data_IF_726700313477
#
_entry.id   IF_726700313477
#
_cell.length_a   1.000
_cell.length_b   1.000
_cell.length_c   1.000
_cell.angle_alpha   90.00
_cell.angle_beta   90.00
_cell.angle_gamma   90.00
#
_symmetry.space_group_name_H-M   'P 1'
#
loop_
_entity.id
_entity.type
_entity.pdbx_description
1 polymer ?
#
# COMPACT_ATOMS: atom_id res chain seq x y z
N UNK A 1 0.21 -10.19 -8.67
CA UNK A 1 -0.44 -10.31 -7.44
C UNK A 1 -0.12 -8.40 -6.76
N UNK A 2 -1.36 -8.04 -6.37
CA UNK A 2 -2.00 -7.12 -5.83
C UNK A 2 -2.27 -7.33 -4.18
N UNK A 3 -1.09 -6.31 -3.70
CA UNK A 3 -1.15 -6.16 -2.13
C UNK A 3 -2.02 -4.78 -1.62
N UNK A 4 -2.29 -4.93 -0.63
CA UNK A 4 -3.11 -3.54 -0.28
C UNK A 4 -2.61 -3.59 1.18
N UNK A 5 -2.03 -2.43 1.50
CA UNK A 5 -1.34 -2.21 2.81
C UNK A 5 -2.54 -1.31 3.58
N UNK A 6 -3.85 -1.26 4.09
CA UNK A 6 -4.58 -1.01 4.95
C UNK A 6 -4.74 -0.97 6.42
N UNK A 7 -4.76 0.32 6.74
CA UNK A 7 -5.79 0.48 8.39
C UNK A 7 -6.31 1.63 8.47
N UNK A 8 -7.65 1.76 9.45
CA UNK A 8 -7.98 2.79 9.98
C UNK A 8 -7.41 4.00 10.33
N UNK A 9 -6.43 3.90 11.44
CA UNK A 9 -5.61 4.46 12.09
C UNK A 9 -4.25 4.88 11.78
N UNK A 10 -3.81 5.93 11.85
CA UNK A 10 -2.59 6.75 11.63
C UNK A 10 -1.78 6.33 12.07
N UNK A 11 -0.56 6.28 11.38
CA UNK A 11 0.74 6.31 12.37
C UNK A 11 1.25 4.54 12.99
N UNK A 12 0.20 3.47 12.50
CA UNK A 12 0.42 1.89 12.63
C UNK A 12 1.59 1.21 12.12
N UNK A 13 2.28 2.06 11.40
CA UNK A 13 3.42 1.75 10.27
C UNK A 13 2.67 1.05 8.58
N UNK A 14 1.94 1.44 8.06
CA UNK A 14 1.35 1.05 7.14
C UNK A 14 2.51 1.36 5.22
N UNK A 15 2.91 2.88 5.86
CA UNK A 15 4.17 3.43 4.58
C UNK A 15 5.44 2.07 4.76
N UNK A 16 5.57 1.99 6.33
CA UNK A 16 6.95 1.84 6.59
C UNK A 16 6.73 0.02 6.03
N UNK A 17 5.21 -0.96 6.55
CA UNK A 17 5.96 -1.75 6.23
C UNK A 17 5.65 -2.01 4.28
N UNK A 18 4.72 -1.12 3.58
CA UNK A 18 4.69 -0.87 2.21
C UNK A 18 5.80 -1.15 1.40
N UNK A 19 7.04 0.09 1.83
CA UNK A 19 8.27 0.15 1.52
C UNK A 19 9.26 -1.05 1.83
N UNK A 20 9.23 -1.93 2.82
CA UNK A 20 10.41 -2.89 3.02
C UNK A 20 9.48 -3.85 2.99
N UNK A 21 8.31 -4.41 2.56
CA UNK A 21 7.71 -5.37 1.92
C UNK A 21 8.04 -5.38 0.29
N UNK A 22 7.78 -4.21 -0.47
CA UNK A 22 8.24 -4.39 -1.55
C UNK A 22 9.99 -4.71 -2.15
N UNK A 23 10.68 -3.71 -0.44
CA UNK A 23 12.23 -4.14 -1.05
C UNK A 23 12.58 -5.34 -1.01
N UNK A 24 11.66 -6.36 0.31
CA UNK A 24 11.92 -7.35 0.54
C UNK A 24 10.67 -8.69 -1.08
N UNK A 25 10.36 -7.90 -1.60
CA UNK A 25 9.71 -8.78 -2.87
C UNK A 25 10.55 -8.69 -3.74
N UNK A 26 11.12 -7.22 -4.41
CA UNK A 26 12.37 -7.22 -5.60
C UNK A 26 13.32 -7.98 -5.05
N UNK A 27 14.03 -7.62 -4.13
CA UNK A 27 15.51 -8.64 -3.57
C UNK A 27 15.32 -9.62 -3.89
N UNK A 28 14.32 -10.39 -3.97
CA UNK A 28 14.00 -11.83 -4.41
C UNK A 28 13.82 -12.04 -5.67
N UNK A 29 13.89 -10.99 -6.46
CA UNK A 29 14.23 -10.93 -7.90
C UNK A 29 12.76 -10.96 -8.69
N UNK A 30 11.82 -10.11 -8.06
CA UNK A 30 10.40 -9.86 -8.45
C UNK A 30 10.43 -8.40 -9.03
N UNK A 31 9.70 -8.43 -10.20
CA UNK A 31 9.47 -7.42 -10.88
C UNK A 31 8.24 -6.42 -9.76
N UNK A 32 8.84 -5.33 -8.82
CA UNK A 32 8.25 -4.70 -8.34
C UNK A 32 7.81 -3.09 -8.18
N UNK A 33 6.52 -3.01 -7.91
CA UNK A 33 6.04 -1.29 -8.22
C UNK A 33 5.14 -1.70 -6.48
N UNK A 34 5.75 -0.30 -6.10
CA UNK A 34 4.96 0.32 -4.89
C UNK A 34 3.90 1.73 -5.40
N UNK A 35 2.89 2.06 -5.03
CA UNK A 35 1.91 2.60 -5.51
C UNK A 35 1.39 3.31 -4.02
N UNK A 36 1.95 4.88 -4.18
CA UNK A 36 1.67 5.71 -3.31
C UNK A 36 -0.01 6.44 -3.52
N UNK A 37 -1.12 5.89 -2.73
CA UNK A 37 -2.22 6.21 -2.83
C UNK A 37 -2.74 7.07 -1.53
N UNK A 38 -1.63 7.50 -0.17
CA UNK A 38 -2.13 8.49 0.21
C UNK A 38 -1.32 10.17 -0.21
N UNK A 39 -2.64 10.71 -0.41
CA UNK A 39 -2.65 12.22 -0.84
C UNK A 39 -1.49 12.74 -0.03
N UNK A 40 -0.75 12.78 1.18
CA UNK A 40 0.35 13.05 1.71
C UNK A 40 1.72 12.09 1.00
N UNK A 41 1.88 11.69 0.42
CA UNK A 41 3.40 11.22 -0.62
C UNK A 41 4.35 10.98 0.07
N UNK A 42 3.86 10.13 1.03
CA UNK A 42 5.16 9.78 2.20
C UNK A 42 6.14 8.62 1.25
N UNK A 43 5.10 7.32 0.80
CA UNK A 43 6.66 7.03 0.13
C UNK A 43 7.31 7.29 -1.24
N UNK A 44 6.68 8.60 -2.17
CA UNK A 44 7.38 9.70 -3.18
C UNK A 44 8.35 10.51 -2.44
N UNK A 45 8.47 11.17 -0.88
CA UNK A 45 9.40 11.89 -0.69
C UNK A 45 10.40 11.13 0.32
N UNK A 46 9.39 9.40 0.75
CA UNK A 46 11.00 8.43 1.04
C UNK A 46 11.53 8.18 -0.25
N UNK A 47 11.22 7.91 -1.88
CA UNK A 47 11.84 7.87 -2.95
C UNK A 47 13.14 8.41 -2.76
N UNK A 48 12.64 9.77 -3.55
CA UNK A 48 13.27 11.47 -3.34
C UNK A 48 14.34 11.37 -2.39
N UNK A 49 14.59 10.92 -1.52
CA UNK A 49 15.69 10.60 -0.20
C UNK A 49 16.49 9.58 -0.24
N UNK A 50 16.12 8.23 -1.38
CA UNK A 50 16.48 7.25 -1.28
C UNK A 50 17.90 6.93 -2.45
N UNK A 51 18.92 6.28 -1.98
CA UNK A 51 19.58 5.75 -3.21
C UNK A 51 19.88 4.94 -4.04
N UNK A 52 18.48 3.94 -3.31
CA UNK A 52 18.45 3.08 -3.92
C UNK A 52 17.16 2.60 -4.69
N UNK A 53 17.23 1.98 -6.02
CA UNK A 53 16.37 2.24 -6.59
C UNK A 53 16.29 0.34 -6.95
N UNK A 54 15.89 -0.14 -6.15
CA UNK A 54 15.56 -1.37 -6.15
C UNK A 54 13.99 -2.58 -6.91
N UNK A 55 12.97 -1.16 -6.92
CA UNK A 55 11.70 -1.12 -7.63
C UNK A 55 11.20 -0.09 -7.89
N UNK A 56 10.00 -0.20 -8.25
CA UNK A 56 9.39 1.11 -9.20
C UNK A 56 8.51 1.97 -7.97
N UNK A 57 8.52 3.30 -7.77
CA UNK A 57 7.36 3.58 -6.84
C UNK A 57 6.44 4.77 -7.99
N UNK A 58 5.34 4.72 -8.04
CA UNK A 58 4.29 5.44 -8.55
C UNK A 58 3.09 6.39 -7.90
N UNK A 59 2.75 7.65 -8.01
CA UNK A 59 1.79 8.19 -7.49
C UNK A 59 0.44 7.35 -8.27
N UNK A 60 -0.58 7.37 -7.24
CA UNK A 60 -1.60 6.49 -7.60
C UNK A 60 -2.70 7.68 -8.19
N UNK A 61 -2.97 7.61 -9.16
CA UNK A 61 -4.10 8.13 -10.52
C UNK A 61 -5.49 8.32 -9.94
N UNK A 62 -6.21 9.31 -9.93
CA UNK A 62 -7.14 9.83 -9.77
C UNK A 62 -8.13 9.64 -11.29
N UNK A 63 -9.43 9.36 -11.75
CA UNK A 63 -10.02 7.79 -10.75
C UNK A 63 -8.86 6.68 -10.54
N UNK A 64 -9.68 5.93 -9.54
CA UNK A 64 -8.64 4.61 -9.85
C UNK A 64 -9.39 3.17 -10.14
N UNK A 65 -10.67 3.46 -9.98
CA UNK A 65 -10.66 2.02 -10.56
C UNK A 65 -10.94 1.20 -11.41
N UNK A 66 -10.72 1.88 -12.76
CA UNK A 66 -10.63 1.22 -13.99
C UNK A 66 -9.04 1.41 -14.62
N UNK A 67 -7.87 1.87 -13.02
CA UNK A 67 -6.64 1.95 -14.27
C UNK A 67 -5.70 0.84 -13.40
N UNK A 68 -6.08 0.75 -12.49
CA UNK A 68 -4.91 -0.23 -11.37
C UNK A 68 -4.89 -1.74 -12.62
N UNK A 69 -5.58 -2.14 -13.02
CA UNK A 69 -4.90 -3.12 -14.43
C UNK A 69 -4.05 -2.75 -14.83
N UNK A 70 -3.99 -1.36 -15.48
CA UNK A 70 -3.23 -0.94 -16.15
C UNK A 70 -1.70 -0.30 -15.64
N UNK A 71 -2.05 0.15 -14.08
CA UNK A 71 -0.51 0.20 -13.81
C UNK A 71 0.17 -0.77 -13.57
N UNK A 72 -0.88 -1.36 -13.06
CA UNK A 72 0.03 -3.16 -12.54
C UNK A 72 0.46 -3.93 -13.84
N UNK A 73 0.16 -3.59 -15.12
CA UNK A 73 0.62 -4.41 -15.95
C UNK A 73 2.13 -4.29 -16.16
N UNK A 74 2.60 -5.76 -16.18
CA UNK A 74 3.86 -6.05 -16.28
C UNK A 74 4.74 -6.30 -15.49
N UNK A 75 4.49 -5.66 -14.09
CA UNK A 75 4.69 -6.34 -12.88
C UNK A 75 4.48 -7.80 -12.24
N UNK A 76 5.40 -8.15 -11.51
CA UNK A 76 4.80 -9.41 -11.26
C UNK A 76 4.16 -9.41 -9.26
N UNK A 77 4.44 -8.21 -8.70
CA UNK A 77 3.75 -8.04 -7.41
C UNK A 77 3.50 -6.38 -7.56
N UNK A 78 2.59 -5.87 -7.03
CA UNK A 78 2.30 -4.40 -6.48
C UNK A 78 1.97 -4.25 -5.04
N UNK A 79 2.43 -3.50 -4.78
CA UNK A 79 2.34 -2.78 -3.10
C UNK A 79 1.76 -1.39 -3.21
N UNK A 80 0.49 -1.62 -2.61
CA UNK A 80 -0.75 -0.11 -2.74
C UNK A 80 -0.29 0.22 -1.03
N UNK A 81 0.13 1.45 -1.00
CA UNK A 81 0.15 2.26 0.49
C UNK A 81 -1.16 2.94 0.23
N UNK A 82 -2.06 2.75 1.29
CA UNK A 82 -3.46 3.50 1.37
C UNK A 82 -3.26 4.62 2.42
N UNK A 83 -3.83 5.68 2.23
CA UNK A 83 -4.40 7.08 3.31
C UNK A 83 -4.96 5.99 4.89
N UNK A 84 -5.04 7.11 5.62
CA UNK A 84 -5.60 6.78 6.90
C UNK A 84 -6.99 6.61 6.45
N UNK A 85 -7.83 6.01 7.70
CA UNK A 85 -9.50 5.81 7.22
C UNK A 85 -9.64 5.43 6.40
N UNK A 86 -11.15 5.01 5.87
CA UNK A 86 -11.89 4.31 4.87
C UNK A 86 -12.41 4.84 4.10
N UNK A 87 -12.13 5.44 2.80
CA UNK A 87 -12.27 6.35 2.03
C UNK A 87 -12.36 5.11 0.43
N UNK A 88 -12.84 5.92 -0.07
CA UNK A 88 -13.30 5.40 -2.47
C UNK A 88 -11.85 4.81 -2.59
N UNK A 89 -10.68 5.50 -2.02
CA UNK A 89 -9.14 4.85 -2.71
C UNK A 89 -8.95 3.72 -2.00
N UNK A 90 -9.76 3.66 -0.86
CA UNK A 90 -8.82 2.36 0.13
C UNK A 90 -10.10 1.05 -0.11
N UNK A 91 -11.45 1.39 -0.54
CA UNK A 91 -11.86 0.64 -1.50
C UNK A 91 -12.00 -0.36 -2.59
N UNK A 92 -11.45 0.94 -3.15
CA UNK A 92 -11.08 0.51 -4.68
C UNK A 92 -9.79 -0.50 -4.49
N UNK A 93 -9.07 -0.05 -3.94
CA UNK A 93 -7.55 -0.68 -3.79
C UNK A 93 -7.67 -2.45 -3.28
N UNK A 94 -8.75 -2.21 -1.95
CA UNK A 94 -9.27 -3.82 -1.60
C UNK A 94 -10.08 -4.81 -2.62
N UNK A 95 -11.18 -3.78 -3.19
CA UNK A 95 -11.74 -4.87 -4.46
C UNK A 95 -10.80 -5.03 -5.17
N UNK A 96 -10.10 -4.30 -5.90
CA UNK A 96 -8.45 -4.99 -6.93
C UNK A 96 -7.66 -6.04 -6.12
N UNK A 97 -7.31 -6.12 -4.95
CA UNK A 97 -6.49 -6.73 -4.00
C UNK A 97 -6.57 -8.26 -4.36
N UNK A 98 -5.47 -9.04 -4.15
CA UNK A 98 -5.58 -10.12 -4.11
C UNK A 98 -4.99 -10.48 -2.45
N UNK A 99 -4.13 -9.54 -1.54
CA UNK A 99 -4.33 -9.61 -0.26
C UNK A 99 -4.45 -8.31 0.59
N UNK A 100 -4.91 -8.55 1.19
CA UNK A 100 -5.13 -7.00 2.27
C UNK A 100 -4.11 -6.97 3.56
N UNK A 101 -3.40 -6.33 4.16
CA UNK A 101 -2.51 -6.48 4.83
C UNK A 101 -2.55 -5.44 5.61
N UNK A 102 -3.36 -5.77 7.12
CA UNK A 102 -3.43 -4.72 8.10
C UNK A 102 -2.56 -4.61 9.28
N UNK A 103 -1.57 -4.06 9.24
CA UNK A 103 -0.49 -3.31 10.46
C UNK A 103 -1.17 -2.97 11.57
N UNK A 104 -0.68 -4.05 12.48
CA UNK A 104 -1.78 -3.37 13.66
C UNK A 104 -0.62 -3.02 14.97
N UNK A 105 -0.78 -1.82 15.91
CA UNK A 105 0.53 -1.76 16.74
C UNK A 105 -0.06 -3.17 17.82
N UNK A 106 0.90 -3.20 19.21
CA UNK A 106 -0.05 -4.34 20.04
C UNK A 106 -0.28 -3.48 21.21
N UNK A 107 -1.23 -2.49 21.24
CA UNK A 107 -2.08 -1.64 21.77
C UNK A 107 -3.75 -2.43 21.62
N UNK A 108 -4.42 -2.80 22.69
CA UNK A 108 -5.58 -3.57 22.33
C UNK A 108 -6.23 -2.25 22.02
N UNK A 109 -6.42 -0.88 22.06
CA UNK A 109 -7.13 0.05 21.30
C UNK A 109 -6.94 0.35 19.74
N UNK A 110 -5.84 -0.39 19.72
CA UNK A 110 -5.41 -0.18 18.09
C UNK A 110 -5.79 -1.71 17.00
N UNK A 111 -5.87 -2.67 18.21
CA UNK A 111 -6.52 -4.33 17.36
C UNK A 111 -8.00 -3.66 17.83
N UNK A 112 -8.62 -3.19 18.71
CA UNK A 112 -10.15 -2.63 18.44
C UNK A 112 -10.14 -2.17 17.06
N UNK A 113 -9.54 -0.77 16.63
CA UNK A 113 -9.99 -0.12 15.87
C UNK A 113 -10.02 -0.43 14.27
N UNK A 114 -9.12 -2.11 14.12
CA UNK A 114 -8.98 -2.29 13.39
C UNK A 114 -10.00 -3.51 12.65
N UNK A 115 -10.65 -4.21 14.07
CA UNK A 115 -11.50 -4.68 13.74
C UNK A 115 -12.79 -4.05 12.73
N UNK A 116 -12.83 -3.16 12.53
CA UNK A 116 -13.86 -2.68 11.62
C UNK A 116 -13.41 -2.64 9.88
N UNK A 117 -12.03 -3.05 9.67
CA UNK A 117 -11.40 -3.28 8.33
C UNK A 117 -12.26 -4.78 7.94
N UNK A 118 -11.76 -5.77 9.18
CA UNK A 118 -12.23 -7.06 9.10
C UNK A 118 -13.52 -7.56 8.73
N UNK A 119 -14.65 -6.53 8.86
CA UNK A 119 -15.72 -7.02 9.05
C UNK A 119 -16.06 -5.78 7.75
N UNK A 120 -15.58 -5.50 6.60
CA UNK A 120 -15.65 -4.72 5.48
C UNK A 120 -15.85 -6.09 4.38
#
# INVERSE_FOLDING_TARGET
>A
MIITIINEKGGVGKTTTAINLSYCIADRGHKTLLIDADPQGSVLRWQGISNHKVFDVKPYPEPITSLIKKLTCGYQHTVIDTPPGINDTSWATLLACHLAVIPVTPSPFDVWASSDIIEL
#
